data_IF_930550326966
#
_entry.id   IF_930550326966
#
_cell.length_a   1.000
_cell.length_b   1.000
_cell.length_c   1.000
_cell.angle_alpha   90.00
_cell.angle_beta   90.00
_cell.angle_gamma   90.00
#
_symmetry.space_group_name_H-M   'P 1'
#
loop_
_entity.id
_entity.type
_entity.pdbx_description
1 polymer ?
#
# COMPACT_ATOMS: atom_id res chain seq x y z
N UNK A 1 -9.81 -0.61 -13.85
CA UNK A 1 -9.03 0.72 -13.96
C UNK A 1 -9.36 1.78 -15.58
N UNK A 2 -10.45 2.53 -15.69
CA UNK A 2 -10.71 2.92 -16.99
C UNK A 2 -9.85 2.95 -17.87
N UNK A 3 -10.22 2.52 -19.01
CA UNK A 3 -9.86 2.01 -20.58
C UNK A 3 -8.70 1.35 -20.29
N UNK A 4 -7.91 0.93 -19.59
CA UNK A 4 -6.96 0.63 -19.37
C UNK A 4 -6.54 -0.71 -19.01
N UNK A 5 -6.03 -1.73 -20.14
CA UNK A 5 -5.90 -3.14 -20.00
C UNK A 5 -4.77 -3.75 -18.45
N UNK A 6 -5.07 -4.46 -17.47
CA UNK A 6 -3.66 -4.81 -17.05
C UNK A 6 -2.64 -5.54 -17.82
N UNK A 7 -1.62 -5.60 -17.72
CA UNK A 7 -0.51 -6.37 -17.73
C UNK A 7 -0.25 -7.38 -16.46
N UNK A 8 -0.13 -8.72 -16.81
CA UNK A 8 0.00 -9.83 -16.03
C UNK A 8 1.38 -10.30 -15.43
N UNK A 9 2.25 -10.13 -14.52
CA UNK A 9 3.14 -10.18 -14.59
C UNK A 9 3.27 -11.67 -13.40
N UNK A 10 4.31 -12.30 -13.94
CA UNK A 10 4.18 -13.52 -13.17
C UNK A 10 5.22 -13.81 -11.78
N UNK A 11 5.01 -13.72 -10.34
CA UNK A 11 5.77 -13.38 -9.29
C UNK A 11 5.43 -14.84 -8.59
N UNK A 12 5.82 -16.24 -10.12
CA UNK A 12 5.56 -17.64 -9.05
C UNK A 12 4.57 -18.53 -9.26
N UNK A 13 3.70 -17.62 -8.13
CA UNK A 13 2.81 -18.35 -7.45
C UNK A 13 1.24 -17.52 -7.69
N UNK A 14 1.66 -16.51 -7.97
CA UNK A 14 0.72 -15.34 -8.42
C UNK A 14 0.79 -14.71 -9.37
N UNK A 15 0.05 -14.36 -10.55
CA UNK A 15 -0.22 -12.98 -11.56
C UNK A 15 -0.67 -11.77 -10.71
N UNK A 16 0.45 -10.67 -10.91
CA UNK A 16 0.01 -9.94 -10.37
C UNK A 16 -0.17 -8.94 -11.38
N UNK A 17 -1.74 -8.14 -11.20
CA UNK A 17 -2.33 -7.28 -12.00
C UNK A 17 -1.73 -6.41 -12.30
N UNK A 18 -0.51 -5.41 -13.04
CA UNK A 18 -0.57 -4.16 -13.01
C UNK A 18 -0.46 -3.43 -14.62
N UNK A 19 -0.47 -2.09 -13.81
CA UNK A 19 -1.58 -0.96 -15.32
C UNK A 19 -0.18 0.35 -15.18
N UNK A 20 0.53 0.10 -16.73
CA UNK A 20 1.94 1.10 -16.83
C UNK A 20 1.03 2.08 -18.12
N UNK A 21 1.28 3.20 -17.95
CA UNK A 21 0.35 4.18 -18.29
C UNK A 21 1.43 5.57 -18.50
N UNK A 22 1.08 6.02 -19.56
CA UNK A 22 2.20 7.53 -19.90
C UNK A 22 3.94 7.30 -20.26
N UNK A 23 3.89 8.19 -19.73
CA UNK A 23 5.78 8.22 -19.97
C UNK A 23 6.79 8.94 -19.13
N UNK A 24 7.86 8.81 -19.51
CA UNK A 24 8.86 10.45 -18.23
C UNK A 24 9.34 9.00 -16.78
N UNK A 25 9.47 9.61 -15.87
CA UNK A 25 9.79 9.20 -14.39
C UNK A 25 9.06 8.09 -14.26
N UNK A 26 9.02 7.19 -13.52
CA UNK A 26 8.37 6.04 -12.72
C UNK A 26 7.94 6.60 -11.65
N UNK A 27 5.96 6.60 -11.62
CA UNK A 27 5.83 6.91 -10.53
C UNK A 27 4.54 5.55 -10.13
N UNK A 28 4.88 5.19 -9.14
CA UNK A 28 4.36 3.69 -8.43
C UNK A 28 3.03 3.96 -7.40
N UNK A 29 1.95 3.73 -7.79
CA UNK A 29 0.59 3.71 -6.85
C UNK A 29 0.46 2.21 -6.31
N UNK A 30 0.20 2.86 -4.87
CA UNK A 30 -0.46 1.64 -4.35
C UNK A 30 -1.57 1.85 -3.73
N UNK A 31 -2.68 1.00 -3.98
CA UNK A 31 -3.97 0.76 -3.34
C UNK A 31 -4.19 0.51 -1.52
N UNK A 32 -5.09 0.86 -1.06
CA UNK A 32 -5.28 0.74 0.05
C UNK A 32 -5.96 -1.31 0.36
N UNK A 33 -6.34 -1.07 1.52
CA UNK A 33 -6.75 -2.31 1.91
C UNK A 33 -8.02 -2.74 1.40
N UNK A 34 -7.96 -3.38 0.68
CA UNK A 34 -9.52 -4.42 0.41
C UNK A 34 -9.97 -3.36 -1.01
N UNK A 35 -9.02 -2.64 -1.89
CA UNK A 35 -9.20 -1.95 -2.80
C UNK A 35 -8.42 -2.35 -4.25
N UNK A 36 -8.27 -1.63 -5.18
CA UNK A 36 -7.33 -2.06 -6.21
C UNK A 36 -7.09 -0.97 -6.91
N UNK A 37 -6.18 -0.84 -8.19
CA UNK A 37 -5.49 0.33 -9.18
C UNK A 37 -6.94 1.09 -8.92
N UNK A 38 -8.09 1.10 -9.38
CA UNK A 38 -8.98 1.77 -9.62
C UNK A 38 -9.54 3.59 -8.74
N UNK A 39 -9.05 2.93 -7.35
CA UNK A 39 -9.00 4.22 -6.82
C UNK A 39 -8.08 5.45 -7.20
N UNK A 40 -7.13 4.93 -8.01
CA UNK A 40 -6.76 6.21 -8.64
C UNK A 40 -7.36 6.55 -9.43
N UNK A 41 -8.56 6.65 -10.29
CA UNK A 41 -8.70 6.72 -11.20
C UNK A 41 -9.22 8.57 -11.38
N UNK A 42 -8.91 9.36 -10.51
CA UNK A 42 -9.28 10.53 -10.72
C UNK A 42 -8.22 11.37 -10.65
N UNK A 43 -6.73 10.27 -10.14
CA UNK A 43 -5.71 11.25 -10.14
C UNK A 43 -4.99 11.01 -11.33
N UNK A 44 -5.20 9.65 -11.76
CA UNK A 44 -3.73 9.02 -12.92
C UNK A 44 -4.30 9.60 -14.27
N UNK A 45 -5.15 10.40 -14.93
CA UNK A 45 -4.87 11.75 -16.12
C UNK A 45 -4.31 12.76 -15.79
N UNK A 46 -3.99 13.05 -14.30
CA UNK A 46 -3.14 14.23 -13.93
C UNK A 46 -1.25 13.56 -13.98
N UNK A 47 -1.31 12.37 -13.12
CA UNK A 47 -0.12 11.89 -13.47
C UNK A 47 0.38 11.62 -14.56
N UNK A 48 -0.28 10.69 -15.33
CA UNK A 48 0.29 10.33 -16.78
C UNK A 48 0.72 11.65 -17.30
N UNK A 49 0.30 12.94 -17.65
CA UNK A 49 1.13 14.17 -18.33
C UNK A 49 1.97 14.34 -17.74
N UNK A 50 2.70 13.86 -16.94
CA UNK A 50 4.49 14.31 -16.46
C UNK A 50 5.17 12.82 -16.30
N UNK A 51 4.39 11.54 -15.61
CA UNK A 51 5.02 10.67 -15.27
C UNK A 51 4.64 9.03 -15.80
N UNK A 52 5.65 8.56 -15.92
CA UNK A 52 4.99 7.06 -16.12
C UNK A 52 4.22 6.21 -15.01
N UNK A 53 3.16 6.18 -14.77
CA UNK A 53 2.42 5.62 -13.99
C UNK A 53 2.48 4.30 -14.27
N UNK A 54 2.98 3.31 -12.84
CA UNK A 54 3.21 1.84 -12.48
C UNK A 54 1.80 1.91 -11.76
N UNK A 55 0.25 1.78 -11.66
CA UNK A 55 -0.60 1.28 -10.71
C UNK A 55 -0.55 -0.55 -10.43
N UNK A 56 -0.52 -1.24 -9.21
CA UNK A 56 -0.57 -2.80 -9.27
C UNK A 56 -1.41 -2.62 -8.35
N UNK A 57 -2.55 -3.94 -8.62
CA UNK A 57 -3.34 -4.46 -7.93
C UNK A 57 -2.20 -5.21 -6.65
N UNK A 58 -2.54 -5.10 -5.76
CA UNK A 58 -1.73 -5.74 -5.09
C UNK A 58 -2.08 -7.43 -4.70
N UNK A 59 -1.14 -7.93 -4.63
CA UNK A 59 -1.76 -9.55 -4.45
C UNK A 59 -2.62 -9.99 -3.55
N UNK A 60 -3.88 -10.58 -4.18
CA UNK A 60 -5.09 -10.88 -3.28
C UNK A 60 -6.22 -9.67 -3.49
N UNK A 61 -5.94 -8.92 -4.41
CA UNK A 61 -6.70 -7.51 -4.66
C UNK A 61 -6.80 -7.28 -5.56
N UNK A 62 -7.75 -6.68 -6.62
CA UNK A 62 -8.66 -6.05 -7.82
C UNK A 62 -8.11 -7.06 -8.70
N UNK A 63 -7.47 -7.56 -10.47
CA UNK A 63 -7.29 -8.24 -11.11
C UNK A 63 -6.26 -9.07 -10.80
N UNK A 64 -5.45 -9.30 -9.90
CA UNK A 64 -4.78 -9.99 -9.12
C UNK A 64 -5.21 -11.21 -8.04
N UNK A 65 -3.58 -12.45 -8.65
CA UNK A 65 -4.22 -13.84 -7.77
C UNK A 65 -3.77 -13.41 -6.55
N UNK A 66 -4.43 -14.48 -5.62
CA UNK A 66 -3.84 -14.19 -4.08
C UNK A 66 -2.77 -15.46 -4.10
N UNK A 67 -2.36 -16.15 -4.56
CA UNK A 67 -1.19 -16.98 -4.47
C UNK A 67 -1.58 -18.09 -3.76
N UNK A 68 -0.69 -19.25 -3.23
CA UNK A 68 -1.05 -19.93 -2.32
C UNK A 68 0.18 -19.96 -1.11
N UNK A 69 0.87 -18.62 -1.19
CA UNK A 69 1.30 -18.39 0.31
C UNK A 69 0.64 -17.61 1.25
N UNK A 70 -0.34 -17.20 0.91
CA UNK A 70 -1.09 -16.47 1.95
C UNK A 70 -0.59 -15.08 2.00
N UNK A 71 -1.23 -13.78 2.15
CA UNK A 71 -0.49 -12.66 2.33
C UNK A 71 0.07 -11.83 3.46
N UNK A 72 0.53 -11.15 2.86
CA UNK A 72 1.86 -10.33 3.91
C UNK A 72 2.77 -9.22 3.07
N UNK A 73 2.98 -8.06 3.79
CA UNK A 73 3.60 -7.21 3.13
C UNK A 73 4.94 -7.82 3.16
N UNK A 74 5.90 -8.26 3.47
CA UNK A 74 7.10 -8.67 2.70
C UNK A 74 6.87 -9.72 1.43
N UNK A 75 6.05 -10.76 1.38
CA UNK A 75 5.55 -11.18 -0.28
C UNK A 75 4.90 -10.06 -0.63
N UNK A 76 3.95 -9.07 -0.79
CA UNK A 76 3.90 -8.44 -1.22
C UNK A 76 5.66 -7.11 -2.03
N UNK A 77 5.84 -6.80 -1.14
CA UNK A 77 7.28 -6.13 -1.37
C UNK A 77 8.23 -6.78 -2.38
N UNK A 78 8.15 -8.17 -2.38
CA UNK A 78 8.52 -9.31 -3.27
C UNK A 78 7.88 -9.16 -4.60
N UNK A 79 6.62 -9.18 -4.38
CA UNK A 79 6.08 -9.22 -6.01
C UNK A 79 6.44 -7.78 -6.36
N UNK A 80 6.57 -6.68 -5.75
CA UNK A 80 6.84 -5.37 -6.16
C UNK A 80 8.11 -5.13 -6.65
N UNK A 81 9.09 -5.34 -5.84
CA UNK A 81 10.10 -5.39 -6.37
C UNK A 81 10.58 -6.31 -7.89
N UNK A 82 9.82 -7.33 -8.22
CA UNK A 82 10.24 -8.51 -9.00
C UNK A 82 9.31 -8.11 -10.32
N UNK A 83 7.97 -7.15 -10.42
CA UNK A 83 7.61 -6.15 -11.28
C UNK A 83 8.40 -5.37 -11.58
N UNK A 84 9.00 -4.47 -10.87
CA UNK A 84 10.47 -3.56 -11.09
C UNK A 84 11.20 -3.69 -11.48
N UNK A 85 11.58 -4.82 -11.69
CA UNK A 85 12.86 -5.84 -11.81
C UNK A 85 12.28 -6.11 -13.89
N UNK A 86 11.12 -6.51 -14.04
CA UNK A 86 10.79 -7.05 -15.24
C UNK A 86 10.48 -6.12 -16.37
N UNK A 87 9.97 -4.64 -15.78
CA UNK A 87 9.64 -3.25 -15.96
C UNK A 87 11.26 -2.59 -16.08
N UNK A 88 12.54 -3.01 -15.99
CA UNK A 88 13.34 -2.55 -15.92
C UNK A 88 13.67 -1.16 -14.89
N UNK A 89 13.05 -0.87 -14.06
CA UNK A 89 12.59 0.35 -13.32
C UNK A 89 14.00 0.24 -11.97
N UNK A 90 14.61 0.93 -12.25
CA UNK A 90 15.49 0.88 -11.38
C UNK A 90 15.27 2.24 -9.92
N UNK A 91 14.57 3.13 -10.12
CA UNK A 91 14.57 4.07 -9.02
C UNK A 91 12.90 4.80 -9.89
N UNK A 92 12.22 4.84 -8.54
CA UNK A 92 10.68 5.50 -8.97
C UNK A 92 10.35 6.38 -7.74
N UNK A 93 9.53 7.28 -8.12
CA UNK A 93 8.52 7.57 -7.09
C UNK A 93 7.72 6.99 -6.73
N UNK A 94 7.28 7.07 -5.49
CA UNK A 94 6.43 5.62 -4.19
C UNK A 94 5.22 6.79 -4.06
N UNK A 95 3.86 6.42 -4.27
CA UNK A 95 2.79 7.10 -3.94
C UNK A 95 1.94 6.08 -3.15
N UNK A 96 1.88 5.65 -1.69
CA UNK A 96 0.80 4.51 -0.97
C UNK A 96 -0.26 5.44 -0.62
N UNK A 97 -1.58 4.64 -0.65
CA UNK A 97 -2.56 5.14 0.16
C UNK A 97 -2.68 3.85 1.12
N UNK A 98 -3.04 4.58 2.88
CA UNK A 98 -3.59 3.48 3.36
C UNK A 98 -2.33 1.98 3.65
N UNK A 99 -2.87 0.62 3.39
CA UNK A 99 -2.07 -0.47 3.32
C UNK A 99 -1.09 -0.21 2.07
N UNK A 100 -1.01 0.61 1.09
CA UNK A 100 -0.48 0.66 0.01
C UNK A 100 0.58 1.79 0.29
N UNK A 101 0.64 2.89 1.47
CA UNK A 101 1.52 3.76 2.27
C UNK A 101 2.60 2.52 3.09
N UNK A 102 1.70 1.58 3.77
CA UNK A 102 2.33 0.70 5.13
C UNK A 102 3.37 -0.57 3.89
N UNK A 103 2.86 -0.85 2.43
CA UNK A 103 3.57 -1.68 1.93
C UNK A 103 4.88 -0.63 1.02
N UNK A 104 4.63 0.43 1.12
CA UNK A 104 5.90 1.52 0.02
C UNK A 104 7.10 1.68 1.42
N UNK A 105 6.62 1.99 2.35
CA UNK A 105 7.62 1.73 3.71
C UNK A 105 8.28 0.48 3.82
N UNK A 106 7.34 -0.72 3.51
CA UNK A 106 8.30 -2.03 3.91
C UNK A 106 9.31 -2.20 2.58
N UNK A 107 8.57 -1.40 1.37
CA UNK A 107 9.71 -1.90 0.21
C UNK A 107 10.75 -0.97 0.51
N UNK A 108 10.67 0.37 0.77
CA UNK A 108 11.96 1.21 1.00
C UNK A 108 12.49 0.96 2.30
N UNK A 109 12.41 -0.07 3.06
CA UNK A 109 13.33 -0.58 4.16
C UNK A 109 13.81 -1.54 3.38
N UNK A 110 13.57 -2.37 2.83
CA UNK A 110 14.32 -3.18 2.02
C UNK A 110 15.42 -3.18 0.86
N UNK A 111 14.68 -2.13 0.04
CA UNK A 111 15.55 -1.60 -1.34
C UNK A 111 15.65 0.05 -1.16
N UNK A 112 16.00 0.39 -0.51
CA UNK A 112 15.75 2.09 -0.08
C UNK A 112 16.73 2.92 -1.34
N UNK A 113 17.68 2.30 -2.16
CA UNK A 113 18.09 2.77 -3.11
C UNK A 113 17.14 2.91 -4.76
N UNK A 114 15.88 1.78 -4.51
CA UNK A 114 14.83 2.24 -5.73
C UNK A 114 13.60 3.30 -5.05
N UNK A 115 13.95 3.73 -4.39
CA UNK A 115 12.77 4.95 -3.82
C UNK A 115 13.50 6.38 -3.83
N UNK A 116 13.28 7.10 -4.72
CA UNK A 116 13.52 8.52 -4.57
C UNK A 116 12.59 9.58 -3.84
N UNK A 117 11.73 9.17 -4.15
CA UNK A 117 10.26 9.95 -3.19
C UNK A 117 9.54 9.25 -3.03
N UNK A 118 9.27 9.30 -1.34
CA UNK A 118 7.92 8.68 -1.09
C UNK A 118 6.50 9.76 -0.67
N UNK A 119 5.39 9.20 -0.90
CA UNK A 119 4.52 9.95 -0.27
C UNK A 119 3.36 8.29 0.85
N UNK A 120 3.10 8.97 1.88
CA UNK A 120 2.45 8.04 2.52
C UNK A 120 0.91 8.71 3.09
N UNK A 121 0.30 8.36 2.26
CA UNK A 121 -1.24 8.73 2.92
C UNK A 121 -2.11 8.12 3.26
N UNK A 122 -2.29 8.48 4.58
CA UNK A 122 -3.23 7.66 5.53
C UNK A 122 -2.44 6.19 5.79
N UNK A 123 -0.72 6.07 6.08
CA UNK A 123 0.06 4.96 6.34
C UNK A 123 -0.18 5.16 7.55
N UNK A 124 0.22 4.38 8.35
CA UNK A 124 0.42 3.57 9.59
C UNK A 124 1.11 2.35 9.90
N UNK A 125 2.21 2.81 11.04
CA UNK A 125 2.92 1.16 11.71
C UNK A 125 2.32 0.80 12.65
N UNK A 126 1.74 0.75 13.73
CA UNK A 126 1.12 0.16 14.34
C UNK A 126 -0.34 0.20 13.86
N UNK A 127 -0.43 -1.35 13.00
CA UNK A 127 -1.63 -1.65 12.52
C UNK A 127 -2.73 -1.82 13.28
N UNK A 128 -2.78 -2.38 14.33
CA UNK A 128 -4.13 -1.99 14.79
C UNK A 128 -4.03 -1.43 16.06
N UNK A 129 -2.80 -0.67 16.63
CA UNK A 129 -3.45 0.13 17.76
C UNK A 129 -3.45 2.09 17.34
N UNK A 130 -2.49 1.70 15.99
CA UNK A 130 -2.85 3.21 14.93
C UNK A 130 -3.63 3.48 14.57
N UNK A 131 -5.08 2.62 14.49
CA UNK A 131 -6.06 3.10 14.28
C UNK A 131 -6.93 4.22 15.24
N UNK A 132 -8.22 4.29 14.84
CA UNK A 132 -9.21 4.81 15.68
C UNK A 132 -9.99 3.32 16.14
N UNK A 133 -10.50 3.33 17.78
CA UNK A 133 -11.27 2.35 17.67
C UNK A 133 -12.41 1.81 17.12
N UNK A 134 -12.73 1.90 16.58
CA UNK A 134 -14.34 2.01 15.79
C UNK A 134 -13.66 1.45 14.67
N UNK A 135 -12.64 1.87 14.19
CA UNK A 135 -12.01 0.87 13.06
C UNK A 135 -11.45 -0.42 13.67
N UNK A 136 -10.51 -0.34 14.69
CA UNK A 136 -10.41 -2.05 15.77
C UNK A 136 -11.58 -2.68 15.58
N UNK A 137 -12.41 -2.25 16.00
CA UNK A 137 -13.54 -3.22 16.60
C UNK A 137 -14.55 -3.88 14.76
N UNK A 138 -14.57 -3.05 13.75
CA UNK A 138 -15.02 -3.49 12.79
C UNK A 138 -14.18 -4.27 11.50
N UNK A 139 -13.03 -3.83 12.24
CA UNK A 139 -11.87 -4.74 11.40
C UNK A 139 -11.95 -6.41 12.22
N UNK A 140 -11.61 -6.32 13.50
CA UNK A 140 -11.55 -7.19 14.41
C UNK A 140 -12.81 -8.31 14.13
N UNK A 141 -13.72 -8.02 13.80
CA UNK A 141 -15.27 -8.33 13.72
C UNK A 141 -15.21 -9.13 12.45
N UNK A 142 -14.86 -8.05 11.58
CA UNK A 142 -14.51 -8.62 10.06
C UNK A 142 -13.94 -9.71 9.63
N UNK A 143 -12.73 -9.42 10.44
CA UNK A 143 -11.85 -10.98 10.55
C UNK A 143 -12.15 -12.03 11.16
N UNK A 144 -12.82 -12.18 12.17
CA UNK A 144 -13.47 -13.57 13.15
C UNK A 144 -14.55 -13.88 12.02
N UNK A 145 -15.64 -13.40 11.88
CA UNK A 145 -16.54 -13.64 10.70
C UNK A 145 -16.08 -14.38 9.28
N UNK A 146 -15.18 -13.47 8.91
CA UNK A 146 -14.68 -14.29 7.75
C UNK A 146 -13.44 -15.51 7.71
N UNK A 147 -12.83 -15.51 8.96
CA UNK A 147 -12.13 -16.67 9.21
C UNK A 147 -13.38 -17.60 9.58
N UNK A 148 -13.99 -17.19 10.14
CA UNK A 148 -15.64 -18.42 10.85
C UNK A 148 -15.53 -19.48 9.15
N UNK A 149 -16.27 -18.64 8.15
CA UNK A 149 -16.54 -19.19 6.84
C UNK A 149 -15.68 -19.62 6.00
N UNK A 150 -13.82 -18.98 6.12
CA UNK A 150 -12.65 -19.14 4.96
C UNK A 150 -12.98 -20.54 5.06
N UNK A 151 -13.15 -21.50 5.69
CA UNK A 151 -12.83 -23.23 5.18
C UNK A 151 -14.29 -23.71 4.02
N UNK A 152 -15.19 -23.14 3.92
CA UNK A 152 -16.46 -22.96 2.75
C UNK A 152 -16.37 -22.03 2.27
N UNK A 153 -16.16 -20.99 1.74
CA UNK A 153 -16.31 -20.16 1.08
C UNK A 153 -14.94 -19.62 0.38
N UNK A 154 -14.46 -19.42 -0.69
CA UNK A 154 -13.18 -18.69 -1.17
C UNK A 154 -13.34 -16.89 -1.32
N UNK A 155 -14.46 -16.57 -1.36
CA UNK A 155 -14.64 -14.96 -0.97
C UNK A 155 -14.35 -14.81 0.51
N UNK A 156 -14.23 -16.08 1.56
CA UNK A 156 -14.50 -15.29 3.13
C UNK A 156 -13.18 -15.84 3.37
N UNK A 157 -12.40 -16.79 2.64
CA UNK A 157 -11.26 -16.94 2.70
C UNK A 157 -10.24 -15.95 2.11
N UNK A 158 -10.37 -14.83 1.33
CA UNK A 158 -10.18 -13.85 0.23
C UNK A 158 -10.17 -13.14 1.67
N UNK A 159 -11.32 -12.82 2.23
CA UNK A 159 -11.75 -11.51 2.90
C UNK A 159 -11.14 -11.65 4.56
N UNK A 160 -11.04 -12.99 4.64
CA UNK A 160 -9.81 -12.87 5.92
C UNK A 160 -8.66 -12.90 5.93
N UNK A 161 -8.04 -13.01 4.69
CA UNK A 161 -6.49 -12.61 4.48
C UNK A 161 -6.07 -11.44 4.09
N UNK A 162 -6.63 -10.78 3.51
CA UNK A 162 -6.90 -9.07 3.45
C UNK A 162 -7.06 -8.11 4.50
N UNK A 163 -7.97 -8.99 5.49
CA UNK A 163 -8.42 -8.17 6.63
C UNK A 163 -6.74 -8.20 7.61
N UNK A 164 -6.54 -9.63 7.81
CA UNK A 164 -5.27 -10.07 8.52
C UNK A 164 -4.38 -9.10 7.77
N UNK A 165 -3.86 -8.40 6.66
CA UNK A 165 -3.12 -7.29 6.83
C UNK A 165 -2.92 -6.51 8.16
N UNK A 166 -4.24 -6.04 8.40
CA UNK A 166 -4.71 -4.57 9.44
C UNK A 166 -4.69 -5.11 10.85
N UNK A 167 -4.69 -6.77 11.30
CA UNK A 167 -4.76 -7.44 12.02
C UNK A 167 -3.34 -8.10 12.87
N UNK A 168 -2.86 -8.47 11.73
CA UNK A 168 -1.39 -9.06 12.27
C UNK A 168 -0.26 -8.47 11.93
N UNK A 169 0.59 -8.07 12.63
CA UNK A 169 2.19 -6.86 12.95
C UNK A 169 2.63 -7.38 11.20
N UNK A 170 3.18 -6.38 10.77
CA UNK A 170 3.61 -6.13 9.65
C UNK A 170 5.18 -5.88 9.73
N UNK A 171 5.68 -6.11 10.72
CA UNK A 171 7.37 -6.71 11.07
C UNK A 171 8.13 -5.07 10.98
N UNK A 172 7.37 -3.65 10.69
CA UNK A 172 7.96 -2.57 10.85
C UNK A 172 7.75 -2.13 11.81
N UNK A 173 8.88 -1.64 12.89
CA UNK A 173 9.09 -1.22 13.67
C UNK A 173 9.11 0.75 13.82
N UNK A 174 8.58 1.43 14.37
CA UNK A 174 8.54 2.96 14.88
C UNK A 174 10.14 3.65 14.41
N UNK A 175 10.67 2.72 15.24
CA UNK A 175 12.43 3.21 14.75
C UNK A 175 13.38 2.89 13.80
N UNK A 176 12.32 1.40 12.93
CA UNK A 176 12.89 1.34 11.92
C UNK A 176 13.00 2.67 10.44
N UNK A 177 12.14 3.76 11.19
CA UNK A 177 11.50 4.89 9.91
C UNK A 177 12.87 5.70 9.97
N UNK A 178 14.03 5.68 10.67
CA UNK A 178 14.95 6.53 10.70
C UNK A 178 15.61 5.91 9.28
N UNK A 179 15.45 4.87 8.85
CA UNK A 179 16.47 4.12 8.05
C UNK A 179 15.80 4.84 6.66
N UNK A 180 14.86 5.85 6.18
CA UNK A 180 14.14 6.18 5.75
C UNK A 180 14.81 7.39 5.09
N UNK A 181 15.48 6.97 4.40
CA UNK A 181 16.59 9.00 3.79
C UNK A 181 15.98 9.28 2.97
N UNK A 182 15.17 9.47 2.45
CA UNK A 182 14.53 9.88 1.21
C UNK A 182 13.78 10.84 1.41
N UNK A 183 13.46 11.97 0.29
CA UNK A 183 12.21 12.70 0.66
C UNK A 183 10.80 12.20 1.12
N UNK A 184 10.23 12.41 2.42
CA UNK A 184 9.10 11.82 2.10
C UNK A 184 7.70 12.73 2.86
N UNK A 185 6.93 12.94 1.94
CA UNK A 185 5.84 13.23 2.59
C UNK A 185 4.37 12.58 3.06
N UNK A 186 4.17 13.20 4.32
CA UNK A 186 2.95 12.22 4.47
C UNK A 186 2.10 13.10 4.73
N UNK A 187 0.57 12.48 3.71
CA UNK A 187 -0.47 12.70 3.75
C UNK A 187 -1.81 12.94 4.99
N UNK A 188 -2.31 13.50 5.36
CA UNK A 188 -3.40 12.52 6.28
C UNK A 188 -4.87 13.26 6.17
N UNK A 189 -5.69 13.20 6.10
CA UNK A 189 -7.56 14.09 6.98
C UNK A 189 -7.29 14.35 7.58
N UNK A 190 -7.81 15.63 8.43
CA UNK A 190 -8.34 16.02 9.54
C UNK A 190 -8.80 14.79 10.64
N UNK A 191 -9.68 14.58 10.00
CA UNK A 191 -10.64 13.66 10.51
C UNK A 191 -10.56 12.09 10.11
N UNK A 192 -9.12 11.58 9.58
CA UNK A 192 -8.16 10.21 9.35
C UNK A 192 -8.82 8.92 10.22
N UNK A 193 -8.92 8.14 10.27
CA UNK A 193 -9.30 7.11 10.48
C UNK A 193 -7.69 6.63 11.30
N UNK A 194 -6.60 6.66 11.18
CA UNK A 194 -5.58 7.00 12.13
C UNK A 194 -5.57 8.07 12.67
N UNK A 195 -5.11 7.50 13.95
CA UNK A 195 -4.40 8.62 15.24
C UNK A 195 -3.65 9.39 14.82
N UNK A 196 -3.96 10.62 15.40
CA UNK A 196 -2.59 11.77 14.87
C UNK A 196 -1.77 11.70 15.19
N UNK A 197 -1.27 11.04 17.10
CA UNK A 197 -0.20 10.29 17.71
C UNK A 197 0.74 9.54 16.64
N UNK A 198 -0.25 8.53 16.19
CA UNK A 198 0.62 7.45 14.75
C UNK A 198 1.02 8.82 13.98
N UNK A 199 0.73 9.46 13.26
CA UNK A 199 1.35 10.49 12.24
C UNK A 199 2.43 11.41 12.36
N UNK A 200 2.11 11.84 13.98
CA UNK A 200 3.53 12.64 14.69
C UNK A 200 4.64 11.70 15.03
N UNK A 201 4.26 10.76 15.35
CA UNK A 201 5.22 9.37 15.75
C UNK A 201 6.19 9.53 14.21
N UNK A 202 5.43 8.65 13.30
CA UNK A 202 6.13 8.86 12.50
C UNK A 202 6.70 10.04 11.37
N UNK A 203 6.30 10.96 11.67
CA UNK A 203 6.96 12.08 11.05
C UNK A 203 8.35 12.60 11.68
N UNK A 204 7.91 12.04 13.06
CA UNK A 204 9.28 12.36 14.07
C UNK A 204 10.48 11.60 14.22
N UNK A 205 10.56 10.11 13.36
CA UNK A 205 11.00 9.12 12.83
C UNK A 205 11.64 9.56 11.87
N UNK A 206 11.16 9.62 10.66
CA UNK A 206 11.50 9.81 9.20
C UNK A 206 12.72 11.10 9.07
N UNK A 207 13.83 10.85 8.55
CA UNK A 207 14.93 12.02 8.53
C UNK A 207 14.06 13.50 7.59
N UNK A 208 13.99 13.27 6.60
CA UNK A 208 13.69 14.01 5.59
C UNK A 208 11.84 14.20 5.12
N UNK A 209 10.94 14.43 6.08
CA UNK A 209 9.34 14.12 6.40
C UNK A 209 9.10 15.45 6.47
N UNK A 210 8.05 15.57 5.22
CA UNK A 210 7.09 16.70 5.84
C UNK A 210 5.12 16.01 5.74
N UNK A 211 4.71 16.86 6.71
CA UNK A 211 2.91 16.41 6.82
C UNK A 211 2.39 17.46 6.40
N UNK A 212 1.18 17.17 5.43
CA UNK A 212 0.28 18.12 5.16
C UNK A 212 -1.40 16.86 5.65
N UNK A 213 -1.79 18.13 6.69
CA UNK A 213 -3.02 17.66 6.79
C UNK A 213 -4.08 19.01 6.04
N UNK A 214 -5.21 17.59 5.31
CA UNK A 214 -5.82 18.29 4.47
C UNK A 214 -7.71 18.77 5.66
N UNK A 215 -7.82 19.82 5.71
CA UNK A 215 -8.62 20.17 6.27
C UNK A 215 -9.79 19.78 5.82
N UNK A 216 -11.07 19.39 6.95
CA UNK A 216 -12.39 18.38 6.67
C UNK A 216 -12.42 16.97 6.43
N UNK A 217 -10.77 17.00 6.02
CA UNK A 217 -10.41 15.44 5.34
C UNK A 217 -10.44 14.11 5.82
N UNK A 218 -11.64 13.27 5.67
CA UNK A 218 -11.51 11.67 6.06
C UNK A 218 -10.25 10.69 5.75
N UNK A 219 -10.13 9.55 5.87
CA UNK A 219 -9.53 8.74 5.40
C UNK A 219 -9.29 8.10 3.85
#
# INVERSE_FOLDING_TARGET
>A
MFGYEPEYIDCGDARIACYDIGRGHPLILLHGNGEDSSYWNAQISEFTRFMRVIAVDSRGHGASDSGTKGLSFDLMAQDLKHILDVKGIKKAFFLGFSDGGNLAIKFALQWPDMVEKLVLNGANVEMFFGVKPHVQLTTFAGYGAASLFSRISRKAARRRDVLGLMVHPYGVRMDDLARLEMPTLIIVGEHDMIKDRQTREMAAHIPHCRVEVFRDGDH
#
